data_IF_625698640853
#
_entry.id   IF_625698640853
#
_cell.length_a   1.000
_cell.length_b   1.000
_cell.length_c   1.000
_cell.angle_alpha   90.00
_cell.angle_beta   90.00
_cell.angle_gamma   90.00
#
_symmetry.space_group_name_H-M   'P 1'
#
loop_
_entity.id
_entity.type
_entity.pdbx_description
1 polymer ?
#
# COMPACT_ATOMS: atom_id res chain seq x y z
N UNK A 1 15.69 -15.59 -15.63
CA UNK A 1 14.69 -15.25 -16.96
C UNK A 1 14.13 -14.21 -16.39
N UNK A 2 13.95 -13.23 -16.97
CA UNK A 2 13.17 -12.03 -16.74
C UNK A 2 11.79 -12.06 -17.59
N UNK A 3 10.71 -13.01 -16.78
CA UNK A 3 9.30 -13.55 -17.77
C UNK A 3 8.37 -12.61 -16.82
N UNK A 4 7.84 -12.10 -18.31
CA UNK A 4 6.39 -11.27 -17.83
C UNK A 4 5.57 -11.55 -18.94
N UNK A 5 4.13 -11.14 -18.64
CA UNK A 5 3.01 -10.89 -19.68
C UNK A 5 2.86 -9.66 -20.26
N UNK A 6 2.26 -9.59 -21.43
CA UNK A 6 1.87 -8.12 -21.98
C UNK A 6 0.79 -8.18 -23.00
N UNK A 7 0.07 -7.06 -23.51
CA UNK A 7 -0.32 -7.22 -24.32
C UNK A 7 -0.18 -6.73 -25.35
N UNK A 8 0.02 -7.47 -26.51
CA UNK A 8 0.20 -7.43 -27.70
C UNK A 8 -0.60 -6.75 -29.08
N UNK A 9 -0.70 -5.44 -29.38
CA UNK A 9 -1.04 -4.65 -30.33
C UNK A 9 -0.55 -4.99 -31.79
N UNK A 10 -1.33 -5.33 -32.78
CA UNK A 10 -0.46 -5.97 -34.17
C UNK A 10 -0.72 -4.20 -34.53
N UNK A 11 -0.15 -4.07 -35.10
CA UNK A 11 0.24 -2.31 -36.18
C UNK A 11 -0.58 -1.40 -35.32
N UNK A 12 0.01 -1.25 -33.97
CA UNK A 12 -0.64 0.19 -33.45
C UNK A 12 0.25 1.16 -33.73
N UNK A 13 -0.86 2.68 -34.04
CA UNK A 13 -0.56 3.43 -34.26
C UNK A 13 0.16 4.68 -33.02
N UNK A 14 -0.53 4.37 -32.10
CA UNK A 14 0.00 4.61 -30.88
C UNK A 14 -0.47 3.54 -29.80
N UNK A 15 -0.01 4.43 -28.79
CA UNK A 15 -0.01 3.48 -27.24
C UNK A 15 -0.71 4.57 -26.10
N UNK A 16 -1.65 5.49 -26.37
CA UNK A 16 -2.18 6.26 -25.20
C UNK A 16 -2.08 5.91 -24.21
N UNK A 17 -1.59 6.95 -22.88
CA UNK A 17 -1.29 6.63 -21.61
C UNK A 17 -1.99 7.86 -20.73
N UNK A 18 -2.08 7.67 -20.03
CA UNK A 18 -2.43 8.42 -18.76
C UNK A 18 -2.20 8.36 -17.65
N UNK A 19 -1.69 9.24 -16.85
CA UNK A 19 -1.27 9.74 -15.30
C UNK A 19 -2.64 8.53 -14.60
N UNK A 20 -2.09 7.58 -13.89
CA UNK A 20 -3.07 7.36 -13.02
C UNK A 20 -2.54 6.92 -11.29
N UNK A 21 -3.87 7.06 -10.18
CA UNK A 21 -3.36 6.75 -8.96
C UNK A 21 -3.88 5.68 -8.26
N UNK A 22 -3.16 5.26 -8.07
CA UNK A 22 -3.91 3.50 -7.29
C UNK A 22 -4.54 4.01 -5.89
N UNK A 23 -5.74 4.27 -6.17
CA UNK A 23 -6.30 4.61 -4.75
C UNK A 23 -7.01 3.63 -3.64
N UNK A 24 -7.06 1.93 -4.73
CA UNK A 24 -7.06 0.79 -3.37
C UNK A 24 -6.67 -0.54 -4.03
N UNK A 25 -5.82 -1.22 -3.34
CA UNK A 25 -5.65 -2.46 -3.96
C UNK A 25 -6.87 -3.72 -3.37
N UNK A 26 -7.15 -4.07 -4.83
CA UNK A 26 -8.49 -5.16 -4.64
C UNK A 26 -7.59 -6.88 -4.61
N UNK A 27 -7.27 -7.14 -3.84
CA UNK A 27 -6.81 -8.63 -3.88
C UNK A 27 -7.94 -9.76 -3.68
N UNK A 28 -7.61 -10.68 -4.88
CA UNK A 28 -8.98 -11.47 -5.03
C UNK A 28 -8.28 -13.18 -5.13
N UNK A 29 -9.18 -14.09 -4.79
CA UNK A 29 -8.84 -15.14 -4.75
C UNK A 29 -8.14 -15.62 -6.60
N UNK A 30 -7.45 -16.55 -6.64
CA UNK A 30 -6.36 -16.37 -7.88
C UNK A 30 -7.71 -17.30 -8.92
N UNK A 31 -9.04 -18.00 -8.90
CA UNK A 31 -9.77 -18.33 -9.27
C UNK A 31 -10.37 -16.94 -10.01
N UNK A 32 -10.86 -16.40 -9.06
CA UNK A 32 -11.89 -14.67 -9.31
C UNK A 32 -10.74 -14.47 -9.91
N UNK A 33 -9.68 -13.47 -9.51
CA UNK A 33 -9.13 -13.01 -10.27
C UNK A 33 -8.72 -13.30 -12.06
N UNK A 34 -8.46 -14.55 -12.31
CA UNK A 34 -8.88 -15.38 -13.59
C UNK A 34 -9.39 -15.27 -14.21
N UNK A 35 -11.11 -15.32 -13.37
CA UNK A 35 -12.68 -15.35 -13.79
C UNK A 35 -13.04 -13.63 -14.68
N UNK A 36 -12.25 -12.78 -13.75
CA UNK A 36 -12.36 -11.74 -13.98
C UNK A 36 -11.52 -10.95 -15.09
N UNK A 37 -10.39 -11.10 -15.04
CA UNK A 37 -9.63 -11.34 -15.90
C UNK A 37 -9.75 -11.98 -17.64
N UNK A 38 -10.72 -12.71 -17.15
CA UNK A 38 -11.32 -13.38 -18.55
C UNK A 38 -12.48 -12.39 -19.28
N UNK A 39 -12.75 -11.71 -18.18
CA UNK A 39 -14.28 -11.11 -18.85
C UNK A 39 -14.65 -9.67 -18.03
N UNK A 40 -13.97 -8.88 -18.18
CA UNK A 40 -13.67 -7.57 -17.61
C UNK A 40 -14.31 -6.56 -17.71
N UNK A 41 -15.42 -6.96 -18.79
CA UNK A 41 -17.24 -6.40 -18.91
C UNK A 41 -18.41 -7.26 -18.26
N UNK A 42 -17.95 -7.95 -17.14
CA UNK A 42 -19.12 -8.73 -16.01
C UNK A 42 -19.19 -7.60 -14.94
N UNK A 43 -19.79 -7.34 -14.83
CA UNK A 43 -20.24 -7.01 -13.20
C UNK A 43 -19.86 -7.47 -11.97
N UNK A 44 -18.51 -6.98 -11.24
CA UNK A 44 -18.75 -7.80 -10.10
C UNK A 44 -18.47 -6.89 -8.98
N UNK A 45 -19.08 -7.65 -7.90
CA UNK A 45 -18.96 -6.76 -6.46
C UNK A 45 -17.83 -5.59 -6.34
N UNK A 46 -16.81 -6.44 -5.88
CA UNK A 46 -15.59 -5.51 -6.28
C UNK A 46 -15.62 -4.06 -6.21
N UNK A 47 -16.32 -4.13 -7.84
CA UNK A 47 -16.14 -3.17 -8.67
C UNK A 47 -17.48 -2.41 -8.01
N UNK A 48 -18.52 -2.64 -8.22
CA UNK A 48 -19.80 -2.32 -7.18
C UNK A 48 -19.26 -1.34 -6.37
N UNK A 49 -19.02 -2.04 -4.96
CA UNK A 49 -18.30 -1.54 -3.72
C UNK A 49 -17.93 0.01 -3.51
N UNK A 50 -16.66 0.12 -4.67
CA UNK A 50 -15.59 0.74 -4.87
C UNK A 50 -15.57 1.95 -5.60
N UNK A 51 -16.65 1.99 -6.13
CA UNK A 51 -17.23 2.92 -7.39
C UNK A 51 -16.92 4.52 -6.72
N UNK A 52 -17.19 5.06 -5.83
CA UNK A 52 -16.82 6.39 -5.14
C UNK A 52 -15.26 6.49 -5.35
N UNK A 53 -14.40 5.37 -5.48
CA UNK A 53 -12.95 5.70 -5.29
C UNK A 53 -12.28 5.95 -6.64
N UNK A 54 -12.95 5.80 -7.99
CA UNK A 54 -12.86 5.65 -9.28
C UNK A 54 -13.17 6.13 -9.71
N UNK A 55 -12.48 7.76 -10.54
CA UNK A 55 -12.73 8.89 -11.15
C UNK A 55 -11.92 9.28 -11.68
N UNK A 56 -12.52 10.40 -12.88
CA UNK A 56 -11.09 11.26 -13.45
C UNK A 56 -11.09 12.32 -13.05
N UNK A 57 -9.84 13.01 -12.57
CA UNK A 57 -9.93 14.55 -11.89
C UNK A 57 -9.89 15.68 -13.15
N UNK A 58 -9.27 16.59 -12.52
CA UNK A 58 -9.98 17.89 -13.37
C UNK A 58 -8.23 18.06 -14.22
N UNK A 59 -7.29 17.81 -13.71
CA UNK A 59 -5.97 17.53 -14.33
C UNK A 59 -6.08 16.59 -15.58
N UNK A 60 -7.26 15.17 -15.70
CA UNK A 60 -7.36 14.40 -16.11
C UNK A 60 -6.75 13.14 -15.90
N UNK A 61 -6.50 13.14 -14.53
CA UNK A 61 -5.37 12.06 -13.83
C UNK A 61 -6.84 10.94 -13.56
N UNK A 62 -6.53 9.47 -14.05
CA UNK A 62 -7.47 8.44 -13.69
C UNK A 62 -7.11 7.60 -12.12
N UNK A 63 -7.85 8.27 -11.28
CA UNK A 63 -8.23 7.45 -10.36
C UNK A 63 -8.56 6.13 -10.24
N UNK A 64 -7.84 5.33 -9.69
CA UNK A 64 -8.18 3.43 -9.76
C UNK A 64 -8.08 2.47 -8.65
N UNK A 65 -8.54 1.39 -9.15
CA UNK A 65 -8.30 0.63 -8.40
C UNK A 65 -7.49 -0.31 -8.99
N UNK A 66 -6.31 -1.10 -8.49
CA UNK A 66 -5.52 -2.46 -9.18
C UNK A 66 -6.32 -3.00 -8.00
N UNK A 67 -6.62 -4.30 -9.14
CA UNK A 67 -6.88 -5.75 -8.56
C UNK A 67 -5.86 -6.78 -9.05
N UNK A 68 -5.49 -7.78 -8.12
CA UNK A 68 -4.41 -8.44 -8.43
C UNK A 68 -4.72 -9.74 -7.54
N UNK A 69 -4.21 -10.94 -8.61
CA UNK A 69 -4.68 -11.99 -7.64
C UNK A 69 -3.29 -12.43 -6.67
N UNK A 70 -3.66 -13.20 -5.72
CA UNK A 70 -3.28 -13.78 -4.81
C UNK A 70 -1.49 -14.34 -5.01
N UNK A 71 -1.95 -15.35 -6.53
CA UNK A 71 -0.87 -16.03 -6.78
C UNK A 71 -0.15 -15.46 -8.31
N UNK A 72 -0.64 -13.96 -8.39
CA UNK A 72 -0.44 -13.77 -9.78
C UNK A 72 0.23 -12.00 -9.47
N UNK A 73 1.72 -11.61 -9.65
CA UNK A 73 2.35 -10.47 -10.08
C UNK A 73 1.94 -9.55 -11.12
N UNK A 74 0.81 -10.12 -11.96
CA UNK A 74 0.57 -9.19 -12.61
C UNK A 74 -1.14 -8.43 -12.28
N UNK A 75 -1.44 -7.46 -12.95
CA UNK A 75 -2.89 -7.02 -12.08
C UNK A 75 -3.53 -5.93 -13.17
N UNK A 76 -4.59 -5.44 -13.02
CA UNK A 76 -5.54 -4.89 -13.80
C UNK A 76 -5.93 -3.45 -12.89
N UNK A 77 -5.47 -2.80 -13.69
CA UNK A 77 -6.19 -1.25 -12.89
C UNK A 77 -7.59 -0.89 -13.75
N UNK A 78 -7.94 -0.37 -12.66
CA UNK A 78 -9.98 -0.12 -13.49
C UNK A 78 -10.17 1.48 -12.79
N UNK A 79 -10.78 1.94 -13.75
CA UNK A 79 -11.65 3.14 -13.79
C UNK A 79 -13.48 3.00 -14.32
N UNK A 80 -14.19 2.95 -13.36
CA UNK A 80 -15.31 2.43 -14.03
C UNK A 80 -16.36 2.97 -14.40
N UNK A 81 -16.15 4.83 -14.45
CA UNK A 81 -17.17 5.73 -14.83
C UNK A 81 -18.30 5.18 -13.73
N UNK A 82 -18.40 4.67 -12.82
CA UNK A 82 -19.29 4.45 -11.80
C UNK A 82 -20.51 3.50 -12.11
N UNK A 83 -20.23 2.62 -13.01
CA UNK A 83 -20.42 0.85 -13.03
C UNK A 83 -19.80 0.25 -12.55
N UNK A 84 -20.63 -1.15 -12.44
CA UNK A 84 -20.27 -2.18 -12.09
C UNK A 84 -19.25 -3.45 -12.32
N UNK A 85 -18.50 -2.82 -13.74
CA UNK A 85 -17.87 -3.63 -14.42
C UNK A 85 -16.33 -2.47 -14.79
N UNK A 86 -15.36 -3.61 -15.72
CA UNK A 86 -13.81 -3.23 -15.55
C UNK A 86 -14.48 -1.86 -17.44
N UNK A 87 -15.19 -0.79 -16.90
CA UNK A 87 -15.21 -0.01 -18.15
C UNK A 87 -14.13 0.89 -18.90
N UNK A 88 -13.17 1.40 -18.53
CA UNK A 88 -11.89 1.47 -18.53
C UNK A 88 -10.64 0.60 -17.86
N UNK A 89 -10.00 -0.10 -18.27
CA UNK A 89 -8.75 -1.24 -17.47
C UNK A 89 -7.45 -1.10 -18.56
N UNK A 90 -6.59 -1.72 -17.95
CA UNK A 90 -5.35 -1.66 -18.16
C UNK A 90 -4.79 -2.81 -17.53
N UNK A 91 -4.01 -3.48 -18.43
CA UNK A 91 -3.15 -4.35 -17.74
C UNK A 91 -1.79 -4.20 -17.36
N UNK A 92 -1.51 -4.34 -16.22
CA UNK A 92 -0.49 -3.70 -15.09
C UNK A 92 0.34 -5.07 -15.17
N UNK A 93 2.00 -5.70 -16.12
CA UNK A 93 2.63 -6.37 -15.75
C UNK A 93 3.48 -6.22 -14.39
N UNK A 94 3.70 -6.97 -13.41
CA UNK A 94 4.19 -6.85 -12.46
C UNK A 94 3.78 -5.84 -11.72
N UNK A 95 2.51 -5.31 -11.17
CA UNK A 95 2.23 -5.10 -10.56
C UNK A 95 2.62 -4.68 -9.32
N UNK A 96 2.16 -6.37 -8.51
CA UNK A 96 2.61 -6.30 -7.41
C UNK A 96 3.90 -6.29 -6.73
N UNK A 97 5.34 -6.57 -7.64
CA UNK A 97 6.79 -6.07 -7.61
C UNK A 97 6.67 -4.71 -7.43
N UNK A 98 6.19 -3.76 -8.36
CA UNK A 98 6.43 -2.28 -8.74
C UNK A 98 5.59 -1.81 -7.46
N UNK A 99 4.24 -1.95 -6.59
CA UNK A 99 3.92 -1.43 -5.56
C UNK A 99 4.21 -1.70 -4.48
N UNK A 100 4.85 -3.19 -4.43
CA UNK A 100 5.84 -3.74 -3.10
C UNK A 100 7.13 -2.78 -2.90
N UNK A 101 7.79 -2.67 -4.31
CA UNK A 101 9.06 -1.75 -4.60
C UNK A 101 8.95 -0.45 -3.97
N UNK A 102 7.81 0.39 -4.52
CA UNK A 102 7.37 2.05 -3.87
C UNK A 102 7.07 1.90 -2.57
N UNK A 103 6.49 0.61 -1.97
CA UNK A 103 6.44 0.82 -0.26
C UNK A 103 7.44 0.36 0.05
N UNK A 104 8.11 -0.63 -0.21
CA UNK A 104 9.60 -0.54 0.51
C UNK A 104 10.36 1.02 0.59
N UNK A 105 10.38 1.66 -1.02
CA UNK A 105 10.69 2.87 -0.57
C UNK A 105 10.65 3.70 -0.14
N UNK A 106 9.09 4.18 0.67
CA UNK A 106 8.50 4.67 1.54
C UNK A 106 8.92 4.14 2.71
N UNK A 107 8.73 2.92 2.79
CA UNK A 107 9.17 2.37 4.27
C UNK A 107 10.71 2.86 4.67
N UNK A 108 11.59 2.92 4.14
CA UNK A 108 12.75 2.93 4.10
C UNK A 108 13.07 4.42 4.60
N UNK A 109 12.03 5.03 4.17
CA UNK A 109 12.37 6.96 4.47
C UNK A 109 11.35 7.35 5.60
N UNK A 110 10.46 6.47 5.50
CA UNK A 110 9.91 6.31 7.45
C UNK A 110 10.57 6.14 8.70
N UNK A 111 11.80 4.96 8.27
CA UNK A 111 12.06 4.08 9.06
C UNK A 111 13.69 5.13 9.46
N UNK A 112 14.10 5.52 8.56
CA UNK A 112 15.35 6.37 8.62
C UNK A 112 15.05 7.32 9.04
N UNK A 113 14.09 8.21 9.14
CA UNK A 113 13.57 9.85 9.42
C UNK A 113 12.87 9.44 10.97
N UNK A 114 12.12 8.85 11.18
CA UNK A 114 11.83 8.04 12.46
C UNK A 114 12.92 8.30 13.34
N UNK A 115 13.85 7.56 13.02
CA UNK A 115 14.99 6.85 13.99
C UNK A 115 16.14 8.21 14.04
N UNK A 116 15.86 8.88 13.20
CA UNK A 116 16.86 10.43 12.94
C UNK A 116 16.61 11.04 14.03
N UNK A 117 14.74 11.29 14.47
CA UNK A 117 14.41 12.63 14.65
C UNK A 117 13.74 11.76 16.16
N UNK A 118 13.49 11.18 16.19
CA UNK A 118 13.13 10.44 17.91
C UNK A 118 14.20 10.50 19.14
N UNK A 119 13.38 11.26 19.59
CA UNK A 119 14.73 11.06 21.30
C UNK A 119 13.91 10.44 22.36
N UNK A 120 13.24 9.46 21.87
CA UNK A 120 12.89 8.52 23.16
C UNK A 120 12.43 7.35 22.26
N UNK A 121 12.70 7.33 21.18
CA UNK A 121 12.64 5.77 20.77
C UNK A 121 11.22 5.55 19.85
N UNK A 122 10.32 6.46 20.30
CA UNK A 122 9.04 6.05 19.43
C UNK A 122 8.79 7.30 18.74
N UNK A 123 7.88 6.91 17.51
CA UNK A 123 7.37 7.57 16.72
C UNK A 123 5.62 7.17 16.08
N UNK A 124 5.03 8.82 15.79
CA UNK A 124 3.66 8.52 15.61
C UNK A 124 3.89 8.82 13.53
N UNK A 125 3.29 8.54 12.84
CA UNK A 125 2.70 8.84 11.78
C UNK A 125 1.53 8.46 11.20
N UNK A 126 0.67 9.57 10.17
CA UNK A 126 -0.36 9.95 10.25
C UNK A 126 -0.31 9.66 8.42
N UNK A 127 -1.54 8.85 8.34
CA UNK A 127 -1.83 8.72 6.82
C UNK A 127 -1.55 10.45 6.12
N UNK A 128 -2.25 11.48 6.37
CA UNK A 128 -2.50 12.39 5.70
C UNK A 128 -1.04 12.83 5.49
N UNK A 129 -0.55 12.55 6.85
CA UNK A 129 1.27 12.72 6.51
C UNK A 129 1.44 12.39 5.31
N UNK A 130 1.44 10.96 5.20
CA UNK A 130 1.97 10.09 4.30
C UNK A 130 1.41 10.66 2.70
N UNK A 131 0.51 10.94 3.07
CA UNK A 131 -0.64 11.67 0.96
C UNK A 131 0.04 12.62 1.30
N UNK A 132 0.09 13.52 1.62
CA UNK A 132 0.55 14.91 1.70
C UNK A 132 2.09 14.96 1.27
N UNK A 133 3.20 14.13 2.00
CA UNK A 133 4.55 14.23 1.80
C UNK A 133 5.17 13.20 0.68
N UNK A 134 4.40 12.17 0.66
CA UNK A 134 4.87 10.99 -0.19
C UNK A 134 4.03 10.64 -0.78
N UNK A 135 2.83 11.39 -1.63
CA UNK A 135 1.85 11.28 -2.45
C UNK A 135 1.58 9.96 -2.42
N UNK A 136 0.95 9.21 -1.50
CA UNK A 136 0.94 7.52 -1.36
C UNK A 136 -0.72 7.41 -0.86
N UNK A 137 -1.47 7.18 -1.29
CA UNK A 137 -2.77 7.21 -0.94
C UNK A 137 -3.09 6.02 0.03
N UNK A 138 -3.34 6.24 1.39
CA UNK A 138 -2.39 5.24 2.88
C UNK A 138 -4.34 5.36 3.29
N UNK A 139 -4.59 4.10 3.09
CA UNK A 139 -5.77 3.97 4.50
C UNK A 139 -5.91 2.41 4.99
N UNK A 140 -6.63 2.44 6.51
CA UNK A 140 -6.66 0.95 6.90
C UNK A 140 -7.17 -0.12 5.68
N UNK A 141 -8.32 0.10 5.22
CA UNK A 141 -8.64 -0.32 4.04
C UNK A 141 -8.63 -0.55 2.79
N UNK A 142 -7.54 0.18 2.38
CA UNK A 142 -7.39 0.41 1.05
C UNK A 142 -6.45 -0.76 0.26
N UNK A 143 -5.80 -1.27 0.95
CA UNK A 143 -4.91 -2.52 0.78
C UNK A 143 -3.24 -2.02 0.44
N UNK A 144 -3.11 -0.77 0.23
CA UNK A 144 -2.02 0.00 0.16
C UNK A 144 -1.17 -0.01 1.79
N UNK A 145 -2.35 0.37 2.57
CA UNK A 145 -1.73 0.39 3.71
C UNK A 145 -1.22 -0.64 4.42
N UNK A 146 -2.23 -1.86 4.31
CA UNK A 146 -2.20 -2.74 5.28
C UNK A 146 -0.74 -3.54 3.85
N UNK A 147 -0.58 -3.10 3.18
CA UNK A 147 0.88 -3.66 2.66
C UNK A 147 2.27 -2.90 3.00
N UNK A 148 1.56 -1.76 3.38
CA UNK A 148 3.51 -0.54 3.92
C UNK A 148 3.30 -1.06 5.33
N UNK A 149 2.16 -1.36 5.93
CA UNK A 149 1.65 -2.58 8.00
C UNK A 149 2.79 -3.07 7.37
N UNK A 150 2.53 -4.69 6.72
CA UNK A 150 3.50 -5.98 7.05
C UNK A 150 4.45 -5.41 6.43
N UNK A 151 5.39 -4.45 5.84
CA UNK A 151 6.37 -3.96 5.18
C UNK A 151 6.93 -3.33 6.45
N UNK A 152 6.23 -2.29 7.19
CA UNK A 152 6.91 -1.72 8.17
C UNK A 152 7.38 -3.25 9.38
N UNK A 153 6.31 -3.75 9.88
CA UNK A 153 6.19 -4.92 10.97
C UNK A 153 7.90 -5.75 10.79
N UNK A 154 7.97 -6.04 9.44
CA UNK A 154 9.39 -7.20 8.80
C UNK A 154 10.32 -6.04 8.75
N UNK A 155 10.65 -4.43 9.56
CA UNK A 155 11.55 -3.98 9.67
C UNK A 155 12.67 -4.23 10.83
N UNK A 156 14.01 -4.49 10.69
CA UNK A 156 14.89 -5.15 11.80
C UNK A 156 15.06 -3.59 12.73
N UNK A 157 14.71 -2.51 12.20
CA UNK A 157 14.99 -1.41 13.16
C UNK A 157 13.61 -1.39 14.25
N UNK A 158 12.26 -1.63 13.96
CA UNK A 158 11.07 -2.23 15.48
C UNK A 158 11.05 -2.89 15.79
N UNK A 159 10.55 -2.68 17.43
CA UNK A 159 10.15 -3.39 18.63
C UNK A 159 8.93 -3.92 18.11
N UNK A 160 8.16 -2.71 17.88
CA UNK A 160 6.72 -3.25 17.62
C UNK A 160 5.97 -2.34 16.71
N UNK A 161 4.67 -2.26 16.31
CA UNK A 161 4.03 -1.45 15.03
C UNK A 161 3.00 -1.71 16.22
N UNK A 162 2.09 -0.60 16.04
CA UNK A 162 0.62 -0.68 16.58
C UNK A 162 -0.11 0.54 15.41
N UNK A 163 -1.02 -0.36 14.43
CA UNK A 163 -2.02 0.34 13.88
C UNK A 163 -2.99 1.46 14.79
N UNK A 164 -3.16 2.43 14.37
CA UNK A 164 -3.99 3.85 14.56
C UNK A 164 -5.48 3.62 13.80
N UNK A 165 -6.02 4.34 13.98
CA UNK A 165 -7.34 4.89 12.99
C UNK A 165 -7.32 5.59 12.04
N UNK A 166 -5.82 6.70 12.26
CA UNK A 166 -5.44 7.77 11.00
C UNK A 166 -3.79 7.33 11.05
N UNK A 167 -3.02 6.64 11.28
CA UNK A 167 -1.45 6.13 11.08
C UNK A 167 -1.17 4.63 11.68
N UNK A 168 0.04 5.02 12.47
CA UNK A 168 0.72 3.55 13.15
C UNK A 168 1.69 4.69 13.96
N UNK A 169 1.61 3.85 15.34
CA UNK A 169 2.36 3.71 16.32
C UNK A 169 3.42 3.11 16.15
N UNK A 170 4.88 3.44 16.43
CA UNK A 170 6.33 2.52 16.05
C UNK A 170 7.40 3.24 17.24
N UNK A 171 7.16 1.81 17.41
CA UNK A 171 8.75 1.53 19.06
C UNK A 171 9.86 1.08 17.83
N UNK A 172 10.88 1.67 18.34
CA UNK A 172 12.05 1.33 18.13
C UNK A 172 12.86 0.51 18.73
N UNK A 173 13.89 -0.27 18.31
CA UNK A 173 15.11 -0.89 19.25
C UNK A 173 15.88 0.57 19.27
N UNK A 174 16.48 0.85 20.40
CA UNK A 174 17.18 1.92 20.81
C UNK A 174 18.59 1.67 20.00
N UNK A 175 19.32 0.67 20.03
CA UNK A 175 19.82 0.77 18.51
C UNK A 175 20.43 1.73 17.58
N UNK A 176 18.91 1.90 17.21
CA UNK A 176 19.02 2.41 15.51
C UNK A 176 18.98 3.75 15.71
N UNK A 177 18.45 4.31 17.10
CA UNK A 177 18.16 5.85 17.08
C UNK A 177 19.68 6.47 17.92
N UNK A 178 19.75 7.48 17.12
CA UNK A 178 21.23 7.80 17.02
C UNK A 178 20.95 9.46 18.40
N UNK A 179 19.86 9.92 18.14
CA UNK A 179 19.28 11.14 18.86
C UNK A 179 18.57 11.10 20.22
N UNK A 180 19.05 10.03 20.75
CA UNK A 180 18.35 9.72 22.07
C UNK A 180 18.29 10.90 23.02
N UNK A 181 17.64 11.25 23.82
CA UNK A 181 17.36 12.12 24.87
C UNK A 181 17.46 10.90 26.08
N UNK A 182 18.26 10.93 26.94
CA UNK A 182 18.41 10.22 28.18
C UNK A 182 17.47 10.32 29.03
N UNK A 183 16.85 11.83 29.06
CA UNK A 183 15.82 11.94 30.30
C UNK A 183 14.13 11.60 29.75
N UNK A 184 14.26 11.22 28.03
CA UNK A 184 12.92 11.11 27.81
C UNK A 184 13.08 9.76 27.65
N UNK A 185 13.57 8.83 27.21
CA UNK A 185 13.78 7.58 27.38
C UNK A 185 12.77 6.51 28.55
N UNK A 186 11.48 5.98 28.34
CA UNK A 186 10.99 5.27 28.58
C UNK A 186 11.74 4.45 30.09
N UNK A 187 11.74 4.20 31.39
CA UNK A 187 12.22 3.39 32.37
C UNK A 187 11.36 1.81 32.02
N UNK A 188 12.37 1.04 31.87
CA UNK A 188 11.53 -0.10 31.51
C UNK A 188 10.76 -0.73 32.39
N UNK A 189 9.18 -1.35 32.09
CA UNK A 189 8.61 -1.68 33.03
C UNK A 189 9.32 -2.83 33.89
N UNK A 190 8.49 -2.19 35.32
CA UNK A 190 9.11 -3.34 36.23
C UNK A 190 8.82 -4.96 35.92
N UNK A 191 9.50 -6.23 35.84
CA UNK A 191 9.02 -7.33 35.90
C UNK A 191 7.65 -7.23 36.47
N UNK A 192 6.47 -7.80 35.63
CA UNK A 192 5.68 -8.52 36.48
C UNK A 192 5.63 -9.34 37.73
N UNK A 193 5.05 -9.04 38.89
CA UNK A 193 5.39 -9.76 39.51
C UNK A 193 4.63 -10.77 39.36
N UNK A 194 5.28 -12.18 39.49
CA UNK A 194 4.76 -13.61 39.69
C UNK A 194 4.48 -13.68 41.31
N UNK A 195 2.80 -13.84 40.92
CA UNK A 195 2.03 -14.26 42.36
C UNK A 195 2.32 -15.58 42.19
N UNK A 196 3.40 -15.76 42.81
CA UNK A 196 3.53 -17.68 43.47
C UNK A 196 1.88 -17.88 44.33
N UNK A 197 0.62 -18.37 43.96
CA UNK A 197 -0.12 -19.16 44.38
C UNK A 197 0.80 -20.16 45.00
#
# INVERSE_FOLDING_TARGET
MLNLQAIFARKADDYPVWDCVIEKIVELPEAEYKYFKSAPLRDMSFIAENTDLMHRDENGVFHCLLVLGEESSDGILIESEGYNYARYSSFMPGAREFVTARLNQLADQIIRESTQNTSNGTWSIYFDEIQERYHVPVSQNNGVGTMLQKILEARPELAELEPMEDGFDMVFYLDYCPNLDKNEIPEPEPPAMQMNL
#
